data_IF_794586524390
#
_entry.id   IF_794586524390
#
_cell.length_a   1.000
_cell.length_b   1.000
_cell.length_c   1.000
_cell.angle_alpha   90.00
_cell.angle_beta   90.00
_cell.angle_gamma   90.00
#
_symmetry.space_group_name_H-M   'P 1'
#
loop_
_entity.id
_entity.type
_entity.pdbx_description
1 polymer ?
#
# COMPACT_ATOMS: atom_id res chain seq x y z
N UNK A 1 -21.43 -13.05 -7.60
CA UNK A 1 -20.56 -11.58 -7.08
C UNK A 1 -20.45 -10.51 -7.50
N UNK A 2 -21.10 -9.18 -7.05
CA UNK A 2 -20.28 -8.60 -8.21
C UNK A 2 -19.50 -7.57 -7.31
N UNK A 3 -18.36 -7.11 -8.37
CA UNK A 3 -17.23 -6.48 -8.35
C UNK A 3 -17.46 -5.45 -8.94
N UNK A 4 -16.78 -4.25 -7.65
CA UNK A 4 -16.37 -2.91 -8.29
C UNK A 4 -14.46 -2.69 -8.49
N UNK A 5 -14.82 -1.80 -9.65
CA UNK A 5 -13.35 -1.63 -10.01
C UNK A 5 -12.88 -0.13 -9.05
N UNK A 6 -11.95 0.27 -8.78
CA UNK A 6 -11.62 1.55 -8.08
C UNK A 6 -9.93 1.66 -8.28
N UNK A 7 -10.07 3.46 -8.71
CA UNK A 7 -8.91 3.66 -9.30
C UNK A 7 -8.80 5.05 -8.14
N UNK A 8 -7.71 5.11 -7.85
CA UNK A 8 -6.91 6.43 -7.09
C UNK A 8 -6.43 7.59 -7.91
N UNK A 9 -7.28 8.67 -7.43
CA UNK A 9 -6.41 9.81 -8.51
C UNK A 9 -4.96 10.44 -7.81
N UNK A 10 -5.05 10.28 -6.56
CA UNK A 10 -3.81 9.87 -5.54
C UNK A 10 -2.90 8.95 -5.16
N UNK A 11 -2.85 8.31 -6.13
CA UNK A 11 -1.99 7.15 -6.39
C UNK A 11 -1.29 7.45 -7.40
N UNK A 12 -0.13 6.55 -8.40
CA UNK A 12 0.17 6.19 -8.91
C UNK A 12 -0.39 5.74 -10.07
N UNK A 13 -0.59 5.95 -11.00
CA UNK A 13 -1.34 5.30 -12.06
C UNK A 13 -1.11 4.55 -12.23
N UNK A 14 -1.76 3.49 -12.81
CA UNK A 14 -1.58 1.63 -13.24
C UNK A 14 -0.95 1.98 -14.55
N UNK A 15 0.11 1.20 -14.65
CA UNK A 15 1.30 1.01 -15.81
C UNK A 15 0.84 -0.29 -16.51
N UNK A 16 -0.29 -0.82 -16.12
CA UNK A 16 -0.09 -2.08 -16.77
C UNK A 16 -2.00 -2.37 -16.81
N UNK A 17 -2.38 -3.80 -17.25
CA UNK A 17 -4.06 -4.16 -17.39
C UNK A 17 -4.07 -4.35 -15.72
N UNK A 18 -4.46 -3.59 -15.31
CA UNK A 18 -4.79 -4.09 -13.72
C UNK A 18 -5.08 -2.51 -13.21
N UNK A 19 -5.75 -2.46 -11.96
CA UNK A 19 -6.52 -1.25 -10.76
C UNK A 19 -5.66 -0.92 -10.04
N UNK A 20 -6.50 -0.12 -9.26
CA UNK A 20 -5.60 0.34 -7.94
C UNK A 20 -6.38 -0.93 -6.75
N UNK A 21 -7.45 -1.19 -7.12
CA UNK A 21 -8.43 -1.89 -6.44
C UNK A 21 -9.43 -2.55 -6.58
N UNK A 22 -10.18 -3.54 -5.80
CA UNK A 22 -11.19 -4.59 -6.01
C UNK A 22 -12.05 -4.51 -5.20
N UNK A 23 -13.20 -3.72 -4.77
CA UNK A 23 -14.31 -4.30 -4.06
C UNK A 23 -15.18 -5.21 -4.17
N UNK A 24 -14.91 -6.32 -3.70
CA UNK A 24 -16.00 -8.06 -3.54
C UNK A 24 -16.69 -8.20 -2.45
N UNK A 25 -18.09 -7.66 -2.56
CA UNK A 25 -18.56 -7.93 -1.34
C UNK A 25 -18.33 -7.41 -0.20
N UNK A 26 -18.20 -7.72 1.29
CA UNK A 26 -17.91 -7.01 2.00
C UNK A 26 -16.03 -6.36 2.51
N UNK A 27 -15.21 -7.26 0.92
CA UNK A 27 -13.97 -6.99 1.14
C UNK A 27 -13.38 -6.20 0.11
N UNK A 28 -12.16 -5.24 0.53
CA UNK A 28 -11.29 -4.72 -0.97
C UNK A 28 -10.13 -5.12 -0.81
N UNK A 29 -9.45 -5.52 -2.26
CA UNK A 29 -8.38 -6.03 -2.73
C UNK A 29 -7.25 -5.18 -2.94
N UNK A 30 -6.76 -4.33 -2.80
CA UNK A 30 -5.91 -3.65 -3.47
C UNK A 30 -4.62 -3.98 -3.89
N UNK A 31 -4.19 -3.97 -5.23
CA UNK A 31 -2.92 -3.83 -6.08
C UNK A 31 -1.85 -3.56 -5.12
N UNK A 32 -0.56 -3.96 -5.38
CA UNK A 32 0.13 -3.67 -4.48
C UNK A 32 0.65 -2.19 -5.09
N UNK A 33 1.07 -1.70 -4.16
CA UNK A 33 2.16 0.20 -4.03
C UNK A 33 3.54 0.06 -3.89
N UNK A 34 3.84 0.25 -4.73
CA UNK A 34 5.16 0.99 -4.52
C UNK A 34 6.49 2.34 -3.82
N UNK A 35 7.10 2.41 -4.06
CA UNK A 35 7.28 3.86 -3.78
C UNK A 35 7.58 5.15 -4.75
N UNK A 36 6.55 4.99 -5.55
CA UNK A 36 6.85 5.75 -6.55
C UNK A 36 5.97 7.27 -6.14
N UNK A 37 6.35 8.29 -6.42
CA UNK A 37 5.74 9.40 -6.15
C UNK A 37 4.49 9.58 -6.93
N UNK A 38 3.33 9.94 -6.65
CA UNK A 38 2.50 9.97 -8.28
C UNK A 38 2.34 11.14 -8.69
N UNK A 39 2.87 12.23 -8.66
CA UNK A 39 3.11 13.80 -8.91
C UNK A 39 4.57 13.60 -9.62
N UNK A 40 5.37 13.00 -9.51
CA UNK A 40 6.65 12.76 -10.25
C UNK A 40 6.61 11.81 -11.35
N UNK A 41 6.48 10.59 -10.75
CA UNK A 41 6.95 9.02 -11.29
C UNK A 41 7.56 9.01 -11.34
N UNK A 42 8.94 9.84 -10.32
CA UNK A 42 9.56 8.90 -9.90
C UNK A 42 9.95 8.20 -8.58
N UNK A 43 10.71 7.11 -8.25
CA UNK A 43 10.48 6.35 -7.39
C UNK A 43 11.68 6.86 -6.18
N UNK A 44 11.16 6.82 -5.38
CA UNK A 44 11.91 7.69 -4.03
C UNK A 44 12.69 6.66 -3.49
N UNK A 45 14.19 7.57 -3.31
CA UNK A 45 16.02 7.03 -2.77
C UNK A 45 15.19 6.55 -1.26
N UNK A 46 16.31 5.30 -1.17
CA UNK A 46 16.18 4.41 -0.05
C UNK A 46 15.33 4.24 0.53
N UNK A 47 15.25 3.09 1.56
CA UNK A 47 14.38 2.42 1.60
C UNK A 47 13.05 2.77 2.66
N UNK A 48 14.00 4.09 3.58
CA UNK A 48 12.79 5.06 4.47
C UNK A 48 11.50 5.90 4.04
N UNK A 49 12.69 6.24 2.62
CA UNK A 49 11.55 6.99 1.88
C UNK A 49 10.37 6.32 1.02
N UNK A 50 11.37 5.30 0.24
CA UNK A 50 10.57 4.31 -0.06
C UNK A 50 8.57 3.62 0.38
N UNK A 51 9.05 3.51 1.27
CA UNK A 51 8.53 2.38 2.58
C UNK A 51 7.19 3.89 3.20
N UNK A 52 7.61 4.76 3.54
CA UNK A 52 6.77 6.15 3.67
C UNK A 52 5.84 6.41 2.61
N UNK A 53 6.81 6.60 1.13
CA UNK A 53 5.64 6.83 -0.20
C UNK A 53 4.96 5.67 -0.03
N UNK A 54 5.27 4.05 0.20
CA UNK A 54 4.09 2.95 0.01
C UNK A 54 3.42 3.44 0.52
N UNK A 55 2.52 3.53 1.78
CA UNK A 55 1.74 3.49 2.85
C UNK A 55 1.21 5.12 2.20
N UNK A 56 1.82 6.10 2.13
CA UNK A 56 0.91 7.03 1.29
C UNK A 56 -0.04 6.83 0.51
N UNK A 57 0.71 5.78 -0.70
CA UNK A 57 -0.14 5.78 -1.68
C UNK A 57 -1.31 4.66 -1.75
N UNK A 58 -0.95 3.26 -0.47
CA UNK A 58 -1.94 2.61 -0.33
C UNK A 58 -2.93 3.37 0.25
N UNK A 59 -2.43 4.44 1.31
CA UNK A 59 -3.98 5.51 2.22
C UNK A 59 -4.45 5.93 0.40
N UNK A 60 -3.84 6.41 0.00
CA UNK A 60 -4.79 7.26 -1.36
C UNK A 60 -6.03 6.49 -1.94
N UNK A 61 -5.06 4.96 -1.93
CA UNK A 61 -6.42 4.03 -2.84
C UNK A 61 -7.26 3.27 -1.51
N UNK A 62 -7.26 3.24 -0.68
CA UNK A 62 -8.21 2.97 0.88
C UNK A 62 -9.15 4.09 0.92
N UNK A 63 -8.43 5.29 0.62
CA UNK A 63 -9.55 6.50 0.64
C UNK A 63 -10.46 6.32 -0.49
N UNK A 64 -10.17 5.75 -1.37
CA UNK A 64 -10.90 5.69 -3.08
C UNK A 64 -11.77 4.70 -2.42
N UNK A 65 -12.02 4.00 -1.45
CA UNK A 65 -13.21 3.21 -1.28
C UNK A 65 -14.21 3.69 0.36
N UNK A 66 -13.56 4.78 0.81
CA UNK A 66 -13.75 5.37 2.22
C UNK A 66 -13.11 4.46 3.36
N UNK A 67 -12.00 4.11 2.93
CA UNK A 67 -11.54 3.33 4.20
C UNK A 67 -10.39 3.73 4.75
N UNK A 68 -9.70 3.54 5.47
CA UNK A 68 -8.58 3.98 6.07
C UNK A 68 -7.14 3.03 6.74
N UNK A 69 -5.88 3.04 6.87
CA UNK A 69 -5.50 1.96 7.09
C UNK A 69 -5.78 1.26 8.68
N UNK A 70 -6.67 1.71 9.30
CA UNK A 70 -7.27 1.05 10.41
C UNK A 70 -8.19 0.05 10.02
N UNK A 71 -8.68 -0.41 8.80
CA UNK A 71 -9.34 -1.14 8.30
C UNK A 71 -8.79 -2.55 7.56
N UNK A 72 -7.35 -2.24 7.52
CA UNK A 72 -6.78 -3.93 6.68
C UNK A 72 -6.56 -4.73 7.63
N UNK A 73 -6.94 -5.59 7.31
CA UNK A 73 -6.54 -6.60 8.12
C UNK A 73 -5.39 -7.83 7.88
N UNK A 74 -4.71 -7.70 6.33
CA UNK A 74 -3.96 -8.43 5.94
C UNK A 74 -2.83 -7.45 4.92
N UNK A 75 -1.47 -7.76 5.41
CA UNK A 75 -0.49 -6.81 4.08
C UNK A 75 0.70 -8.10 3.69
N UNK A 76 0.91 -8.01 3.05
CA UNK A 76 2.08 -8.94 2.19
C UNK A 76 2.83 -7.47 1.85
N UNK A 77 4.39 -7.55 2.35
CA UNK A 77 5.44 -6.61 2.23
C UNK A 77 6.65 -7.66 1.82
N UNK A 78 7.20 -7.15 0.66
CA UNK A 78 8.17 -7.52 -0.26
C UNK A 78 9.44 -6.50 -0.36
N UNK A 79 11.02 -7.31 0.14
CA UNK A 79 11.69 -6.21 0.49
C UNK A 79 12.78 -6.80 -0.70
N UNK A 80 13.68 -5.70 -1.04
CA UNK A 80 15.04 -5.96 -2.03
C UNK A 80 15.96 -7.19 -0.92
N UNK A 81 16.28 -6.27 0.06
CA UNK A 81 17.04 -6.57 0.88
C UNK A 81 16.59 -7.20 2.88
N UNK A 82 16.13 -8.14 3.24
CA UNK A 82 15.46 -8.54 4.50
C UNK A 82 16.32 -7.98 5.71
N UNK A 83 17.41 -7.62 5.40
CA UNK A 83 18.23 -6.86 6.46
C UNK A 83 17.73 -5.08 6.69
N UNK A 84 17.15 -4.79 5.87
CA UNK A 84 16.25 -3.47 6.37
C UNK A 84 14.57 -3.67 7.14
N UNK A 85 14.66 -4.89 7.64
CA UNK A 85 13.25 -5.36 8.11
C UNK A 85 13.02 -4.39 9.45
N UNK A 86 14.34 -3.85 10.54
CA UNK A 86 14.31 -3.20 11.14
C UNK A 86 13.45 -1.73 11.03
N UNK A 87 14.52 -1.36 10.11
CA UNK A 87 14.00 -0.32 9.59
C UNK A 87 12.39 0.37 9.29
N UNK A 88 12.35 -0.52 8.24
CA UNK A 88 10.81 -1.07 7.70
C UNK A 88 9.39 -1.12 8.91
N UNK A 89 9.92 -2.01 9.84
CA UNK A 89 8.83 -1.72 11.19
C UNK A 89 8.54 -0.57 11.88
N UNK A 90 9.63 0.05 11.85
CA UNK A 90 9.43 1.21 12.27
C UNK A 90 8.54 2.39 11.80
N UNK A 91 8.79 2.29 10.76
CA UNK A 91 7.78 3.63 9.55
C UNK A 91 6.51 2.30 9.65
N UNK A 92 6.25 1.35 9.62
CA UNK A 92 5.41 0.82 9.20
C UNK A 92 4.09 0.48 10.45
N UNK A 93 4.91 0.64 12.13
CA UNK A 93 4.63 0.50 13.10
C UNK A 93 3.71 2.11 13.54
N UNK A 94 4.71 3.15 12.83
CA UNK A 94 4.24 4.41 13.22
C UNK A 94 2.84 4.61 12.36
N UNK A 95 2.49 4.46 10.60
CA UNK A 95 1.57 4.45 9.74
C UNK A 95 0.28 3.88 10.57
N UNK A 96 0.49 2.33 10.94
CA UNK A 96 -0.55 1.91 11.55
C UNK A 96 -1.41 1.97 12.99
N UNK A 97 0.16 2.50 13.65
CA UNK A 97 -0.78 2.77 15.22
C UNK A 97 -1.45 1.50 15.95
N UNK A 98 -2.30 1.66 16.50
CA UNK A 98 -3.09 0.34 16.93
C UNK A 98 -3.78 -0.70 16.36
N UNK A 99 -3.81 -0.61 14.76
CA UNK A 99 -4.13 -1.31 14.26
C UNK A 99 -2.76 -2.33 13.88
N UNK A 100 -3.14 -3.58 14.31
CA UNK A 100 -1.77 -4.45 13.75
C UNK A 100 -2.38 -5.80 12.82
N UNK A 101 -2.61 -5.62 11.56
CA UNK A 101 -3.01 -6.60 10.39
C UNK A 101 -1.54 -7.32 10.33
N UNK A 102 -2.72 -8.62 9.64
CA UNK A 102 -1.77 -9.77 10.12
C UNK A 102 -0.72 -9.62 8.51
N UNK A 103 0.45 -10.11 8.77
CA UNK A 103 1.24 -9.75 7.40
C UNK A 103 2.50 -10.82 7.55
N UNK A 104 2.75 -10.91 6.25
CA UNK A 104 3.76 -12.04 5.86
C UNK A 104 4.98 -10.60 5.15
N UNK A 105 6.40 -10.96 5.89
CA UNK A 105 6.91 -10.37 5.03
C UNK A 105 8.22 -11.18 4.44
N UNK A 106 8.41 -11.03 3.15
CA UNK A 106 9.44 -11.50 2.23
C UNK A 106 10.33 -11.18 1.60
N UNK A 107 11.68 -11.50 1.17
CA UNK A 107 12.84 -11.21 0.56
C UNK A 107 12.49 -11.03 -0.67
#
# INVERSE_FOLDING_TARGET
MDTKIINAQNAPAAVGPYCHAVEAGDFVFTSGQIGLDPQTQELKEGVAEQTKQVLANLTAVLKASDLTLDNVIKTTVFLADINDFAEINEIYEEAFGDNKPARSCVQ
#
